data_IF_446035977312
#
_entry.id   IF_446035977312
#
_cell.length_a   1.000
_cell.length_b   1.000
_cell.length_c   1.000
_cell.angle_alpha   90.00
_cell.angle_beta   90.00
_cell.angle_gamma   90.00
#
_symmetry.space_group_name_H-M   'P 1'
#
loop_
_entity.id
_entity.type
_entity.pdbx_description
1 polymer ?
#
# COMPACT_ATOMS: atom_id res chain seq x y z
N UNK A 1 5.56 1.68 -2.44
CA UNK A 1 6.59 1.88 -1.58
C UNK A 1 7.44 3.26 -1.66
N UNK A 2 8.61 3.80 -2.58
CA UNK A 2 8.84 5.25 -2.61
C UNK A 2 8.00 6.10 -2.14
N UNK A 3 6.67 6.33 -2.42
CA UNK A 3 5.35 7.29 -1.83
C UNK A 3 4.94 6.75 -0.91
N UNK A 4 5.50 5.45 -0.12
CA UNK A 4 4.63 5.32 1.19
C UNK A 4 5.33 6.31 2.19
N UNK A 5 6.68 6.43 2.05
CA UNK A 5 7.54 6.78 2.76
C UNK A 5 7.21 8.82 3.09
N UNK A 6 7.31 9.33 2.10
CA UNK A 6 6.77 10.40 2.23
C UNK A 6 5.37 10.60 2.37
N UNK A 7 4.42 10.04 2.26
CA UNK A 7 3.07 9.87 2.65
C UNK A 7 3.01 9.84 4.46
N UNK A 8 4.18 9.01 4.97
CA UNK A 8 4.31 9.11 6.51
C UNK A 8 4.64 9.77 7.29
N UNK A 9 6.08 10.52 6.31
CA UNK A 9 6.74 10.91 6.85
C UNK A 9 6.20 12.86 6.69
N UNK A 10 5.44 13.09 6.01
CA UNK A 10 4.62 14.25 6.07
C UNK A 10 3.62 14.20 7.30
N UNK A 11 2.69 13.12 7.70
CA UNK A 11 1.94 13.53 9.12
C UNK A 11 2.57 13.45 10.23
N UNK A 12 3.98 12.91 9.88
CA UNK A 12 5.16 12.92 11.79
C UNK A 12 6.05 13.92 11.53
N UNK A 13 5.96 14.78 10.82
CA UNK A 13 6.28 16.23 10.89
C UNK A 13 5.67 16.99 11.03
N UNK A 14 4.33 17.28 10.64
CA UNK A 14 2.64 17.76 11.26
C UNK A 14 2.53 17.53 12.38
N UNK A 15 2.78 16.40 13.08
CA UNK A 15 2.30 15.67 14.30
C UNK A 15 3.48 15.89 15.00
N UNK A 16 4.66 15.99 15.08
CA UNK A 16 6.10 16.33 15.55
C UNK A 16 6.34 15.11 16.48
N UNK A 17 5.84 14.08 15.59
CA UNK A 17 6.26 12.32 16.73
C UNK A 17 7.75 12.19 15.93
N UNK A 18 8.12 11.92 17.26
CA UNK A 18 9.94 11.58 17.22
C UNK A 18 9.87 9.95 17.11
N UNK A 19 10.45 9.67 15.99
CA UNK A 19 10.42 8.24 14.98
C UNK A 19 11.60 7.78 15.31
N UNK A 20 11.29 6.38 16.15
CA UNK A 20 12.62 5.72 16.38
C UNK A 20 13.58 5.24 15.87
N UNK A 21 15.00 5.47 16.25
CA UNK A 21 16.38 5.35 15.22
C UNK A 21 16.19 3.98 14.81
N UNK A 22 15.44 2.72 15.28
CA UNK A 22 14.89 1.36 14.35
C UNK A 22 14.56 1.29 13.15
N UNK A 23 13.16 2.47 13.31
CA UNK A 23 12.07 2.47 12.34
C UNK A 23 12.46 3.38 11.26
N UNK A 24 13.55 4.48 11.67
CA UNK A 24 14.31 5.06 10.52
C UNK A 24 15.46 4.01 10.13
N UNK A 25 15.82 3.31 10.25
CA UNK A 25 16.99 2.05 9.61
C UNK A 25 15.60 1.13 8.92
N UNK A 26 15.15 0.49 9.06
CA UNK A 26 14.24 -0.05 8.51
C UNK A 26 13.48 1.00 7.48
N UNK A 27 13.09 1.61 7.42
CA UNK A 27 13.10 2.64 6.21
C UNK A 27 13.91 2.98 5.29
N UNK A 28 14.83 3.50 5.72
CA UNK A 28 16.11 3.43 4.73
C UNK A 28 16.38 2.21 4.40
N UNK A 29 16.57 1.27 4.58
CA UNK A 29 17.04 -0.41 3.90
C UNK A 29 15.64 -0.49 2.64
N UNK A 30 14.17 -0.45 3.27
CA UNK A 30 12.79 -0.83 2.43
C UNK A 30 13.06 0.57 1.26
N UNK A 31 13.65 1.68 1.25
CA UNK A 31 13.65 2.87 -0.02
C UNK A 31 14.76 2.47 -1.01
N UNK A 32 15.92 2.10 -0.29
CA UNK A 32 17.19 1.74 -1.04
C UNK A 32 16.50 0.06 -1.90
N UNK A 33 16.41 -0.99 -1.04
CA UNK A 33 16.10 -1.79 -1.71
C UNK A 33 14.66 -1.96 -2.98
N UNK A 34 13.98 -0.80 -3.02
CA UNK A 34 13.17 -0.03 -3.62
C UNK A 34 13.36 0.78 -4.98
N UNK A 35 14.56 1.36 -4.28
CA UNK A 35 15.30 1.61 -5.78
C UNK A 35 16.04 0.53 -6.43
N UNK A 36 16.26 0.03 -6.17
CA UNK A 36 17.03 -0.86 -6.87
C UNK A 36 16.24 -2.03 -7.82
N UNK A 37 15.32 -2.28 -6.31
CA UNK A 37 14.20 -3.07 -7.94
C UNK A 37 13.32 -1.63 -8.87
N UNK A 38 13.30 -0.62 -8.22
CA UNK A 38 13.10 0.18 -10.02
C UNK A 38 13.77 0.49 -10.50
N UNK A 39 15.04 0.25 -10.60
CA UNK A 39 16.25 0.38 -11.60
C UNK A 39 16.31 -1.13 -12.39
N UNK A 40 15.74 -2.05 -11.77
CA UNK A 40 16.03 -3.69 -12.79
C UNK A 40 14.43 -3.31 -13.49
N UNK A 41 13.42 -3.05 -13.17
CA UNK A 41 12.38 -2.93 -13.94
C UNK A 41 12.60 -2.33 -15.35
N UNK A 42 13.13 -1.07 -14.97
CA UNK A 42 13.69 -0.17 -16.14
C UNK A 42 14.70 -0.76 -17.18
N UNK A 43 15.90 -1.41 -16.64
CA UNK A 43 16.74 -2.23 -17.24
C UNK A 43 15.64 -3.39 -18.17
N UNK A 44 15.30 -4.30 -17.15
CA UNK A 44 14.49 -5.62 -18.10
C UNK A 44 13.35 -5.06 -19.16
N UNK A 45 13.04 -3.69 -19.01
CA UNK A 45 12.12 -2.99 -20.34
C UNK A 45 13.13 -2.77 -21.33
N UNK A 46 14.02 -1.65 -21.15
CA UNK A 46 14.84 -0.95 -22.38
C UNK A 46 15.31 -2.94 -22.96
N UNK A 47 15.89 -4.03 -22.17
CA UNK A 47 16.33 -5.31 -23.42
C UNK A 47 14.92 -6.00 -23.84
N UNK A 48 13.78 -6.07 -22.73
CA UNK A 48 12.76 -6.51 -23.73
C UNK A 48 12.39 -5.56 -25.04
N UNK A 49 12.62 -4.18 -24.97
CA UNK A 49 12.26 -3.35 -26.08
C UNK A 49 13.37 -3.51 -27.45
N UNK A 50 14.89 -4.26 -27.36
CA UNK A 50 15.58 -4.77 -27.60
C UNK A 50 15.74 -6.33 -28.64
N UNK A 51 14.49 -6.48 -27.77
CA UNK A 51 14.37 -7.74 -28.47
C UNK A 51 15.58 -9.39 -27.82
N UNK A 52 16.25 -8.41 -25.99
CA UNK A 52 16.96 -9.08 -26.01
C UNK A 52 16.34 -10.00 -24.74
N UNK A 53 15.92 -11.15 -24.99
CA UNK A 53 15.25 -12.30 -23.81
C UNK A 53 15.93 -12.45 -22.55
N UNK A 54 17.29 -12.89 -22.76
CA UNK A 54 18.36 -13.88 -22.22
C UNK A 54 18.27 -12.33 -20.59
N UNK A 55 19.11 -11.44 -20.96
CA UNK A 55 18.95 -10.56 -20.02
C UNK A 55 17.72 -9.94 -19.12
N UNK A 56 16.63 -10.05 -19.91
CA UNK A 56 15.58 -9.90 -19.67
C UNK A 56 15.21 -10.77 -18.26
N UNK A 57 15.63 -12.49 -18.45
CA UNK A 57 14.97 -13.42 -17.54
C UNK A 57 16.22 -12.91 -16.30
N UNK A 58 17.50 -12.54 -16.40
CA UNK A 58 18.16 -12.94 -15.79
C UNK A 58 18.12 -11.38 -14.45
N UNK A 59 17.32 -10.19 -15.14
CA UNK A 59 17.03 -8.87 -14.34
C UNK A 59 15.80 -9.21 -13.58
N UNK A 60 15.02 -10.53 -14.04
CA UNK A 60 13.75 -10.48 -13.06
C UNK A 60 14.15 -11.64 -12.11
N UNK A 61 15.21 -12.72 -11.99
CA UNK A 61 16.18 -13.55 -11.20
C UNK A 61 16.31 -12.45 -10.02
N UNK A 62 17.31 -12.11 -10.51
CA UNK A 62 17.99 -10.48 -9.89
C UNK A 62 16.68 -10.04 -8.46
N UNK A 63 15.82 -9.83 -9.07
CA UNK A 63 14.40 -8.63 -8.66
C UNK A 63 14.10 -9.89 -7.81
N UNK A 64 13.97 -11.33 -7.89
CA UNK A 64 13.33 -12.12 -7.20
C UNK A 64 13.76 -12.08 -5.63
N UNK A 65 15.23 -11.99 -6.05
CA UNK A 65 16.09 -12.03 -4.74
C UNK A 65 15.87 -10.61 -3.29
N UNK A 66 15.72 -9.72 -4.41
CA UNK A 66 15.08 -8.67 -3.52
C UNK A 66 13.34 -8.41 -3.47
N UNK A 67 12.93 -8.97 -3.35
CA UNK A 67 11.31 -9.79 -3.36
C UNK A 67 11.50 -10.56 -1.48
N UNK A 68 12.22 -12.03 -2.34
CA UNK A 68 12.69 -12.23 -0.85
C UNK A 68 13.35 -11.41 0.77
N UNK A 69 14.26 -10.16 -0.25
CA UNK A 69 14.42 -9.39 1.22
C UNK A 69 13.24 -8.49 1.15
N UNK A 70 12.54 -8.26 0.65
CA UNK A 70 11.11 -7.40 1.14
C UNK A 70 10.58 -8.09 1.82
N UNK A 71 10.30 -9.74 1.48
CA UNK A 71 9.48 -10.23 2.34
C UNK A 71 10.14 -10.62 3.83
N UNK A 72 11.44 -11.02 4.09
CA UNK A 72 12.54 -11.10 4.98
C UNK A 72 12.16 -9.70 5.99
N UNK A 73 12.12 -8.42 5.07
CA UNK A 73 11.78 -7.56 6.17
C UNK A 73 10.53 -7.17 6.28
N UNK A 74 9.42 -7.68 5.60
CA UNK A 74 8.14 -7.20 6.04
C UNK A 74 7.30 -8.84 7.16
N UNK A 75 8.22 -9.46 7.23
CA UNK A 75 8.25 -10.49 8.36
C UNK A 75 8.35 -10.18 9.76
N UNK A 76 9.21 -9.04 9.78
CA UNK A 76 9.93 -8.21 10.65
C UNK A 76 8.60 -7.28 11.13
N UNK A 77 7.70 -6.99 10.22
CA UNK A 77 6.37 -6.08 10.34
C UNK A 77 5.33 -6.46 10.65
N UNK A 78 5.09 -7.85 10.80
CA UNK A 78 4.19 -8.77 10.94
C UNK A 78 3.52 -9.02 12.73
N UNK A 79 3.19 -8.66 13.13
CA UNK A 79 3.35 -8.59 14.27
C UNK A 79 3.43 -7.16 15.42
N UNK A 80 4.02 -6.29 14.81
CA UNK A 80 4.34 -4.96 15.64
C UNK A 80 3.46 -4.18 14.78
N UNK A 81 3.19 -3.01 16.24
CA UNK A 81 2.64 -2.68 16.51
C UNK A 81 0.72 -2.83 16.27
N UNK A 82 0.28 -3.89 17.08
CA UNK A 82 -1.22 -4.66 16.93
C UNK A 82 -1.91 -3.62 17.65
N UNK A 83 -3.19 -3.38 16.92
CA UNK A 83 -3.61 -2.24 17.44
C UNK A 83 -5.38 -3.20 17.63
N UNK A 84 -6.00 -3.90 18.75
CA UNK A 84 -7.41 -4.23 18.66
C UNK A 84 -8.19 -3.08 17.80
N UNK A 85 -9.56 -3.96 17.78
CA UNK A 85 -10.83 -3.62 17.57
C UNK A 85 -11.47 -2.34 18.75
N UNK A 86 -11.40 -2.74 19.79
CA UNK A 86 -11.85 -1.88 20.87
C UNK A 86 -10.86 -0.70 21.42
N UNK A 87 -8.94 -0.77 20.96
CA UNK A 87 -8.14 0.07 21.30
C UNK A 87 -8.79 1.15 19.95
N UNK A 88 -8.77 0.77 19.03
CA UNK A 88 -8.92 1.71 17.88
C UNK A 88 -10.04 2.66 18.10
N UNK A 89 -11.38 1.87 18.16
CA UNK A 89 -12.31 2.65 18.76
C UNK A 89 -12.62 3.78 19.82
N UNK A 90 -11.57 3.42 20.85
CA UNK A 90 -11.70 4.05 22.54
C UNK A 90 -10.43 5.57 21.89
N UNK A 91 -9.23 5.11 21.35
CA UNK A 91 -8.67 6.13 20.68
C UNK A 91 -8.79 7.31 19.49
N UNK A 92 -10.26 6.76 18.92
CA UNK A 92 -10.52 7.50 17.67
C UNK A 92 -9.82 7.46 16.49
N UNK A 93 -9.57 6.39 16.64
CA UNK A 93 -8.67 6.15 15.42
C UNK A 93 -9.56 5.61 13.91
N UNK A 94 -9.07 5.99 12.41
CA UNK A 94 -9.93 6.23 11.57
C UNK A 94 -9.02 5.68 10.14
N UNK A 95 -10.06 5.39 9.60
CA UNK A 95 -9.47 5.30 7.99
C UNK A 95 -8.87 3.55 7.91
N UNK A 96 -7.24 3.91 7.18
CA UNK A 96 -6.95 2.25 7.30
C UNK A 96 -6.34 1.78 8.67
N UNK A 97 -5.90 2.50 9.72
CA UNK A 97 -5.89 2.25 11.07
C UNK A 97 -7.11 1.40 11.42
N UNK A 98 -8.08 1.75 11.74
CA UNK A 98 -9.35 1.13 11.64
C UNK A 98 -9.83 0.07 11.34
N UNK A 99 -9.54 0.09 9.65
CA UNK A 99 -10.12 -1.16 8.70
C UNK A 99 -8.91 -2.40 8.90
N UNK A 100 -7.86 -2.04 9.53
CA UNK A 100 -6.60 -2.80 9.51
C UNK A 100 -7.04 -3.94 10.95
N UNK A 101 -7.37 -2.96 11.73
CA UNK A 101 -8.57 -3.66 13.14
C UNK A 101 -9.81 -4.15 12.99
N UNK A 102 -9.82 -4.90 12.05
CA UNK A 102 -10.70 -5.89 11.76
C UNK A 102 -12.60 -4.93 11.73
N UNK A 103 -12.51 -3.69 11.78
CA UNK A 103 -13.55 -2.61 12.07
C UNK A 103 -13.92 -2.36 10.33
N UNK A 104 -15.03 -3.11 9.90
CA UNK A 104 -15.09 -2.26 8.37
C UNK A 104 -16.11 -1.61 8.39
N UNK A 105 -15.62 -0.03 8.34
CA UNK A 105 -16.07 1.39 8.22
C UNK A 105 -15.13 1.99 7.15
N UNK A 106 -16.02 2.89 6.04
CA UNK A 106 -15.55 3.83 5.33
C UNK A 106 -16.74 4.82 5.18
N UNK A 107 -16.50 6.17 5.52
CA UNK A 107 -17.22 7.27 5.22
C UNK A 107 -18.16 7.16 4.16
N UNK A 108 -17.56 6.85 2.11
CA UNK A 108 -17.78 6.71 1.38
C UNK A 108 -18.92 5.84 1.05
N UNK A 109 -18.86 4.81 2.10
CA UNK A 109 -20.77 3.92 2.08
C UNK A 109 -21.35 4.54 3.07
N UNK A 110 -21.04 5.20 4.26
CA UNK A 110 -22.10 5.63 5.54
C UNK A 110 -22.75 7.09 4.87
N UNK A 111 -21.90 7.66 4.36
CA UNK A 111 -22.24 9.33 4.33
C UNK A 111 -22.82 9.13 2.73
N UNK A 112 -22.36 8.54 2.12
CA UNK A 112 -22.72 7.94 0.36
C UNK A 112 -23.10 9.57 -0.33
N UNK A 113 -22.05 9.90 -0.35
CA UNK A 113 -21.72 11.41 -1.34
C UNK A 113 -21.27 11.33 -2.20
N UNK A 114 -21.65 11.91 -3.54
CA UNK A 114 -21.66 11.91 -4.76
C UNK A 114 -21.74 10.45 -5.67
N UNK A 115 -21.14 9.91 -6.58
CA UNK A 115 -21.36 8.56 -7.29
C UNK A 115 -20.99 7.39 -6.58
N UNK A 116 -20.38 7.57 -5.13
CA UNK A 116 -19.90 5.89 -4.49
C UNK A 116 -21.00 5.09 -4.77
N UNK A 117 -22.48 5.46 -4.17
CA UNK A 117 -23.51 4.25 -4.24
C UNK A 117 -24.33 3.83 -5.49
N UNK A 118 -23.88 4.13 -6.82
CA UNK A 118 -23.74 3.96 -7.98
C UNK A 118 -22.79 2.91 -8.14
N UNK A 119 -21.21 2.74 -7.73
CA UNK A 119 -20.35 2.10 -8.56
C UNK A 119 -20.01 0.47 -7.57
N UNK A 120 -20.07 -0.53 -8.02
CA UNK A 120 -19.79 -1.72 -7.28
C UNK A 120 -18.27 -1.70 -6.70
N UNK A 121 -18.64 -1.37 -5.21
CA UNK A 121 -17.43 -1.79 -4.53
C UNK A 121 -16.91 -1.97 -3.25
N UNK A 122 -15.97 -2.59 -2.68
CA UNK A 122 -15.95 -3.31 -1.12
C UNK A 122 -14.92 -2.45 -0.11
N UNK A 123 -15.35 -2.22 0.68
CA UNK A 123 -14.50 -1.64 1.99
C UNK A 123 -13.26 -2.35 2.12
N UNK A 124 -12.13 -2.54 1.97
CA UNK A 124 -10.94 -2.98 1.97
C UNK A 124 -10.59 -2.91 3.47
N UNK A 125 -10.19 -4.36 4.37
CA UNK A 125 -9.71 -4.36 5.73
C UNK A 125 -9.68 -5.39 6.02
N UNK A 126 -8.79 -5.73 6.96
CA UNK A 126 -7.52 -6.71 7.50
C UNK A 126 -8.19 -6.67 9.08
N UNK A 127 -7.82 -8.13 9.62
CA UNK A 127 -8.08 -8.67 11.47
C UNK A 127 -6.89 -8.74 11.90
N UNK A 128 -5.64 -8.41 11.55
CA UNK A 128 -4.61 -8.88 12.45
C UNK A 128 -4.00 -7.56 13.14
N UNK A 129 -4.29 -6.41 12.62
CA UNK A 129 -4.44 -4.63 13.56
C UNK A 129 -3.22 -4.86 13.39
N UNK A 130 -2.07 -5.45 13.02
CA UNK A 130 -0.65 -5.28 12.52
C UNK A 130 -0.14 -4.13 12.04
N UNK A 131 0.91 -3.69 11.55
CA UNK A 131 1.42 -2.78 10.70
C UNK A 131 1.58 -3.36 9.39
N UNK A 132 1.36 -4.26 8.80
CA UNK A 132 1.58 -5.55 7.79
C UNK A 132 0.16 -5.71 7.41
N UNK A 133 -0.87 -5.52 8.24
CA UNK A 133 -2.54 -5.34 8.18
C UNK A 133 -2.80 -4.28 7.57
N UNK A 134 -1.90 -3.17 7.86
CA UNK A 134 -2.46 -1.50 7.58
C UNK A 134 -1.98 -1.34 5.89
N UNK A 135 -0.82 -2.03 5.56
CA UNK A 135 0.20 -2.21 4.78
C UNK A 135 -1.15 -2.20 3.41
N UNK A 136 -1.50 -3.61 3.74
CA UNK A 136 -2.04 -4.60 2.99
C UNK A 136 -3.44 -3.76 2.75
N UNK A 137 -4.30 -3.05 3.34
CA UNK A 137 -5.43 -2.39 3.34
C UNK A 137 -5.27 -1.30 2.73
N UNK A 138 -4.20 -0.54 2.32
CA UNK A 138 -3.84 0.51 1.39
C UNK A 138 -3.95 -0.16 0.03
N UNK A 139 -2.76 -1.52 -0.49
CA UNK A 139 -2.68 -2.06 -1.14
C UNK A 139 -4.06 -2.26 -2.38
N UNK A 140 -4.87 -3.01 -1.72
CA UNK A 140 -6.22 -3.30 -1.58
C UNK A 140 -7.10 -2.06 -1.74
N UNK A 141 -7.08 -0.85 -1.22
CA UNK A 141 -7.73 0.17 -1.96
C UNK A 141 -7.22 0.61 -2.71
N UNK A 142 -5.92 0.43 -3.37
CA UNK A 142 -5.43 1.40 -4.47
C UNK A 142 -6.02 0.64 -5.62
N UNK A 143 -5.99 -0.76 -5.98
CA UNK A 143 -6.82 -1.80 -6.51
C UNK A 143 -8.39 -1.64 -6.46
N UNK A 144 -8.78 -1.35 -5.47
CA UNK A 144 -10.53 -1.13 -5.61
C UNK A 144 -10.34 0.37 -6.14
N UNK A 145 -9.83 1.04 -6.01
CA UNK A 145 -9.77 2.74 -6.46
C UNK A 145 -9.59 2.74 -8.08
N UNK A 146 -9.01 1.82 -8.74
CA UNK A 146 -9.17 1.91 -9.78
C UNK A 146 -9.92 0.81 -10.33
N UNK A 147 -10.79 -0.12 -10.04
CA UNK A 147 -11.74 -0.82 -9.89
C UNK A 147 -13.06 0.57 -10.07
N UNK A 148 -12.97 1.24 -9.09
CA UNK A 148 -14.10 2.01 -9.31
C UNK A 148 -14.32 3.75 -10.12
N UNK A 149 -12.72 3.65 -10.63
CA UNK A 149 -12.70 5.02 -11.60
C UNK A 149 -12.97 4.29 -13.17
N UNK A 150 -12.78 2.61 -12.90
CA UNK A 150 -12.98 1.93 -14.43
C UNK A 150 -14.43 1.77 -14.50
N UNK A 151 -15.57 2.00 -13.80
CA UNK A 151 -16.87 1.60 -13.24
C UNK A 151 -17.07 2.93 -14.22
N UNK A 152 -16.70 4.18 -12.83
CA UNK A 152 -17.36 5.64 -13.41
C UNK A 152 -16.62 6.31 -14.61
N UNK A 153 -15.87 5.82 -15.47
CA UNK A 153 -14.86 6.06 -16.57
C UNK A 153 -16.39 5.46 -17.52
N UNK A 154 -16.71 4.34 -17.72
CA UNK A 154 -17.91 3.73 -18.16
C UNK A 154 -18.97 4.73 -18.42
N UNK A 155 -19.35 4.51 -17.15
CA UNK A 155 -20.78 5.50 -16.94
C UNK A 155 -20.77 6.91 -17.37
N UNK A 156 -19.76 7.50 -17.25
CA UNK A 156 -18.96 8.59 -18.14
C UNK A 156 -19.54 8.72 -20.05
N UNK A 157 -18.44 7.59 -20.37
CA UNK A 157 -18.50 8.12 -21.70
C UNK A 157 -20.01 7.71 -22.23
N UNK A 158 -20.75 6.55 -21.61
CA UNK A 158 -22.42 6.49 -22.02
C UNK A 158 -23.05 7.48 -21.91
N UNK A 159 -22.77 8.51 -20.87
CA UNK A 159 -24.13 9.53 -21.41
C UNK A 159 -23.74 10.63 -22.34
N UNK A 160 -22.39 10.43 -23.17
CA UNK A 160 -22.63 11.53 -24.42
C UNK A 160 -23.17 10.68 -25.55
#
# INVERSE_FOLDING_TARGET
MFTEAITVNGPEQLGNIQVPKRASYIRAIMLELSRIASICYGLALLWQILGAQTPFFYIFRERELIYDLFEAATERVEGVGIIGAEEALNWGLSGPMLRASGIQWDLRKVDRYECYDEVDWEVQWQKEGDSLARYLVRISEMTESIKIIQQALKEFQGTL
#
